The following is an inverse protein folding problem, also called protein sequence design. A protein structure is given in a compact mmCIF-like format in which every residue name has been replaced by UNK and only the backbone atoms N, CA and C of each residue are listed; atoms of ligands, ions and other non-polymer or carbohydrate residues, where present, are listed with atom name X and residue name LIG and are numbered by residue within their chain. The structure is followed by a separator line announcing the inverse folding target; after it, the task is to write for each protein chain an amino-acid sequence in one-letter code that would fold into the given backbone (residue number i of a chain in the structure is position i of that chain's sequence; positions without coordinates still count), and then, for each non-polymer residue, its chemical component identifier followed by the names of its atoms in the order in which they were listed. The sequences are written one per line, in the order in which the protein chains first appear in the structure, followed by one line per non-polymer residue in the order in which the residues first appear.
data_IF_571022378130
#
_entry.id   IF_571022378130
#
_cell.length_a   1.000
_cell.length_b   1.000
_cell.length_c   1.000
_cell.angle_alpha   90.00
_cell.angle_beta   90.00
_cell.angle_gamma   90.00
#
_symmetry.space_group_name_H-M   'P 1'
#
loop_
_entity.id
_entity.type
_entity.pdbx_description
1 polymer ?
#
# COMPACT_ATOMS: atom_id res chain seq x y z
N UNK A 1 -2.32 19.39 -3.21
CA UNK A 1 -1.39 19.07 -2.05
C UNK A 1 -2.66 19.46 -1.10
N UNK A 2 -3.11 18.13 -0.50
CA UNK A 2 -3.81 17.91 0.26
C UNK A 2 -2.81 17.94 1.96
N UNK A 3 -4.25 18.64 2.82
CA UNK A 3 -4.03 19.03 4.23
C UNK A 3 -4.93 18.23 5.16
N UNK A 4 -4.89 17.84 6.06
CA UNK A 4 -6.00 16.91 6.89
C UNK A 4 -6.12 17.80 8.10
N UNK A 5 -6.83 18.69 8.89
CA UNK A 5 -6.89 19.51 9.98
C UNK A 5 -6.80 18.46 10.82
N UNK A 6 -6.46 18.46 12.45
CA UNK A 6 -6.69 17.54 13.01
C UNK A 6 -7.73 16.45 14.03
N UNK A 7 -7.62 15.13 13.58
CA UNK A 7 -7.99 14.34 13.96
C UNK A 7 -7.52 13.63 15.54
N UNK A 8 -8.68 14.18 16.51
CA UNK A 8 -8.12 13.93 17.65
C UNK A 8 -7.97 12.83 18.07
N UNK A 9 -6.09 12.22 18.15
CA UNK A 9 -5.53 11.26 18.85
C UNK A 9 -4.52 12.15 19.66
N UNK A 10 -4.03 12.00 20.89
CA UNK A 10 -3.26 12.74 21.53
C UNK A 10 -1.88 13.23 21.21
N UNK A 11 -1.32 12.63 19.92
CA UNK A 11 -0.35 12.64 19.70
C UNK A 11 0.08 13.89 18.66
N UNK A 12 -1.09 13.77 17.88
CA UNK A 12 -0.91 14.71 16.45
C UNK A 12 -1.41 15.89 16.30
N UNK A 13 -1.07 16.85 17.69
CA UNK A 13 -1.86 18.39 17.31
C UNK A 13 -1.28 19.29 15.79
N UNK A 14 -1.80 19.26 14.88
CA UNK A 14 -1.30 20.00 13.95
C UNK A 14 -1.57 19.63 12.38
N UNK A 15 -2.01 20.73 11.76
CA UNK A 15 -2.34 20.46 10.23
C UNK A 15 -0.86 19.32 9.89
N UNK A 16 -1.13 18.46 9.14
CA UNK A 16 -0.12 17.44 8.02
C UNK A 16 -0.45 17.60 6.80
N UNK A 17 0.87 17.49 5.59
CA UNK A 17 0.31 16.92 4.91
C UNK A 17 0.60 15.44 4.49
N UNK A 18 -0.97 15.45 3.44
CA UNK A 18 -1.19 14.07 2.98
C UNK A 18 -0.33 13.71 2.46
N UNK A 19 -1.00 14.56 1.26
CA UNK A 19 -0.31 14.41 -0.81
C UNK A 19 0.34 15.36 -0.98
N UNK A 20 1.78 15.54 -1.70
CA UNK A 20 2.38 16.47 -1.69
C UNK A 20 3.27 15.26 -2.55
N UNK A 21 3.03 15.45 -3.97
CA UNK A 21 4.03 15.14 -4.99
C UNK A 21 3.75 15.91 -6.32
N UNK A 22 4.94 15.81 -6.80
CA UNK A 22 4.99 16.42 -8.53
C UNK A 22 4.87 15.03 -9.48
N UNK A 23 4.18 14.96 -10.64
CA UNK A 23 3.95 13.83 -11.75
C UNK A 23 4.23 14.51 -12.95
N UNK A 24 5.18 13.92 -13.76
CA UNK A 24 5.52 14.23 -15.24
C UNK A 24 4.61 13.03 -15.70
N UNK A 25 3.74 13.50 -16.86
CA UNK A 25 2.85 12.85 -17.50
C UNK A 25 2.82 13.16 -19.24
N UNK A 26 3.80 13.69 -19.60
CA UNK A 26 4.12 13.60 -21.27
C UNK A 26 3.73 12.99 -21.85
N UNK A 27 4.38 11.43 -21.74
CA UNK A 27 3.74 9.76 -22.43
C UNK A 27 2.65 9.12 -21.49
N UNK A 28 1.76 8.76 -21.89
CA UNK A 28 0.67 7.31 -20.78
C UNK A 28 1.40 6.36 -20.98
N UNK A 29 2.71 6.06 -21.78
CA UNK A 29 3.51 4.43 -21.77
C UNK A 29 4.79 5.13 -20.43
N UNK A 30 4.81 6.27 -20.11
CA UNK A 30 6.00 6.29 -19.19
C UNK A 30 5.70 7.59 -18.67
N UNK A 31 5.24 7.44 -17.27
CA UNK A 31 5.23 8.54 -16.23
C UNK A 31 5.97 8.30 -14.84
N UNK A 32 6.01 9.76 -14.52
CA UNK A 32 7.59 9.91 -13.38
C UNK A 32 6.73 10.57 -12.10
N UNK A 33 6.44 9.93 -10.78
CA UNK A 33 5.77 10.67 -9.63
C UNK A 33 6.92 10.85 -8.25
N UNK A 34 7.05 11.71 -8.15
CA UNK A 34 8.10 12.31 -6.78
C UNK A 34 7.60 12.83 -6.02
N UNK A 35 7.47 12.63 -4.64
CA UNK A 35 6.79 13.32 -3.71
C UNK A 35 6.58 12.07 -2.26
N UNK A 36 5.46 12.56 -1.64
CA UNK A 36 4.87 12.16 -0.62
C UNK A 36 3.07 11.67 -1.61
N UNK A 37 2.90 10.08 -1.44
CA UNK A 37 1.68 9.84 -2.09
C UNK A 37 1.18 8.20 -1.64
N UNK A 38 -0.04 7.82 -1.99
CA UNK A 38 -0.37 6.30 -1.87
C UNK A 38 1.10 5.32 -2.16
N UNK A 39 1.74 4.34 -1.32
CA UNK A 39 1.94 3.13 -2.65
C UNK A 39 1.43 2.47 -3.04
N UNK A 40 2.10 1.80 -4.40
CA UNK A 40 1.59 1.27 -5.67
C UNK A 40 1.27 -0.30 -5.04
N UNK A 41 0.68 -0.51 -4.15
CA UNK A 41 0.06 -2.26 -3.30
C UNK A 41 -1.32 -2.34 -2.86
N UNK A 42 -1.53 -3.56 -3.64
CA UNK A 42 -3.19 -3.65 -3.50
C UNK A 42 -3.56 -2.92 -4.90
N UNK A 43 -4.95 -3.19 -5.01
CA UNK A 43 -6.19 -2.22 -6.14
C UNK A 43 -6.63 -1.38 -5.40
N UNK A 44 -6.87 -1.50 -4.02
CA UNK A 44 -7.35 -0.37 -3.49
C UNK A 44 -6.28 0.26 -2.65
N UNK A 45 -5.49 0.94 -1.98
CA UNK A 45 -4.69 1.34 -2.03
C UNK A 45 -4.15 2.84 -2.62
N UNK A 46 -4.04 2.88 -3.68
CA UNK A 46 -4.23 3.79 -5.16
C UNK A 46 -5.56 4.41 -4.42
N UNK A 47 -6.32 4.00 -5.03
CA UNK A 47 -7.83 4.14 -4.98
C UNK A 47 -8.28 5.86 -4.06
N UNK A 48 -9.01 6.26 -4.58
CA UNK A 48 -9.52 7.33 -3.85
C UNK A 48 -10.62 7.16 -2.75
N UNK A 49 -10.68 7.33 -1.44
CA UNK A 49 -11.75 6.56 -0.51
C UNK A 49 -12.92 6.38 -0.89
N UNK A 50 -13.28 7.88 -1.75
CA UNK A 50 -14.54 8.17 -1.88
C UNK A 50 -15.09 6.48 -3.48
N UNK A 51 -13.92 5.93 -3.97
CA UNK A 51 -14.35 4.93 -4.94
C UNK A 51 -13.87 3.47 -4.79
N UNK A 52 -13.52 3.27 -2.74
CA UNK A 52 -13.87 1.97 -3.07
C UNK A 52 -14.56 1.56 -2.47
N UNK A 53 -15.90 1.61 -2.49
CA UNK A 53 -17.24 1.64 -2.17
C UNK A 53 -17.19 1.52 -0.78
N UNK A 54 -18.45 0.16 -0.32
CA UNK A 54 -18.71 0.34 0.78
C UNK A 54 -17.91 0.42 2.53
N UNK A 55 -18.14 1.76 3.10
CA UNK A 55 -17.55 1.49 4.33
C UNK A 55 -15.81 1.67 4.56
N UNK A 56 -15.50 1.98 3.48
CA UNK A 56 -13.71 1.65 3.87
C UNK A 56 -12.84 0.65 3.09
N UNK A 57 -12.10 0.52 3.21
CA UNK A 57 -10.67 -0.26 2.87
C UNK A 57 -11.20 -1.58 3.40
N UNK A 58 -10.73 -2.50 2.23
CA UNK A 58 -10.76 -4.30 2.93
C UNK A 58 -9.39 -4.42 3.86
N UNK A 59 -9.98 -5.60 4.74
CA UNK A 59 -9.65 -5.98 5.29
C UNK A 59 -7.71 -6.04 4.98
N UNK A 60 -7.59 -6.80 4.05
CA UNK A 60 -6.50 -6.68 3.37
C UNK A 60 -5.51 -5.25 3.35
N UNK A 61 -6.28 -4.49 2.26
CA UNK A 61 -5.67 -2.98 2.49
C UNK A 61 -5.16 -2.33 3.89
N UNK A 62 -5.88 -2.69 5.05
CA UNK A 62 -6.08 -2.10 6.10
C UNK A 62 -5.00 -2.33 6.66
N UNK A 63 -4.27 -4.25 6.81
CA UNK A 63 -3.42 -4.61 7.37
C UNK A 63 -2.39 -4.75 6.92
N UNK A 64 -2.16 -4.71 5.44
CA UNK A 64 -0.91 -4.76 4.60
C UNK A 64 -0.37 -3.51 3.74
N UNK A 65 -1.33 -2.37 4.22
CA UNK A 65 -0.81 -1.60 3.08
C UNK A 65 -0.52 0.07 3.88
N UNK A 66 -0.42 -0.55 5.33
CA UNK A 66 -0.18 0.76 6.28
C UNK A 66 -1.63 2.00 6.48
N UNK A 67 -2.27 1.24 6.71
CA UNK A 67 -3.46 2.07 7.48
C UNK A 67 -3.44 1.71 9.03
N UNK A 68 -3.83 0.31 9.45
CA UNK A 68 -3.47 -0.50 10.87
C UNK A 68 -2.56 -1.27 10.22
N UNK A 69 -1.60 -1.48 10.04
CA UNK A 69 -0.39 -2.01 9.33
C UNK A 69 -0.05 -3.56 10.40
N UNK A 70 -0.27 -4.63 10.31
CA UNK A 70 0.15 -5.66 11.37
C UNK A 70 2.10 -5.25 11.56
N UNK A 71 2.35 -4.88 10.62
CA UNK A 71 3.83 -4.77 11.45
C UNK A 71 4.21 -3.39 12.61
N UNK A 72 3.27 -2.94 13.30
CA UNK A 72 3.45 -1.85 14.09
C UNK A 72 3.63 -0.50 13.42
N UNK A 73 3.33 -0.28 12.29
CA UNK A 73 3.62 1.03 11.42
C UNK A 73 2.56 1.93 11.79
N UNK A 74 3.09 3.25 12.09
CA UNK A 74 2.30 4.40 12.48
C UNK A 74 1.01 4.24 11.35
N UNK A 75 -0.18 4.76 11.61
CA UNK A 75 -1.10 4.42 10.42
C UNK A 75 -0.80 5.92 9.17
N UNK A 76 -0.39 5.50 8.49
CA UNK A 76 0.45 6.22 7.29
C UNK A 76 -0.84 6.78 6.66
N UNK A 77 -2.18 5.78 6.54
CA UNK A 77 -2.85 5.90 5.30
C UNK A 77 -2.55 5.73 3.84
N UNK A 78 -1.86 4.43 3.95
CA UNK A 78 -1.26 3.77 2.88
C UNK A 78 -0.21 4.80 2.02
N UNK A 79 0.44 5.66 2.49
CA UNK A 79 1.26 6.84 1.92
C UNK A 79 3.04 6.29 2.25
N UNK A 80 3.82 7.35 1.78
CA UNK A 80 4.97 7.48 1.87
C UNK A 80 5.74 8.15 0.99
N UNK A 81 7.22 8.49 1.32
CA UNK A 81 7.90 9.23 0.16
C UNK A 81 8.64 8.73 -0.32
N UNK A 82 8.73 8.88 -1.74
CA UNK A 82 8.79 7.75 -2.82
C UNK A 82 9.15 8.13 -4.30
N UNK A 83 9.82 7.36 -5.51
CA UNK A 83 9.69 7.82 -6.42
C UNK A 83 8.64 6.74 -7.23
N UNK A 84 8.32 7.02 -8.01
CA UNK A 84 7.47 5.99 -8.70
C UNK A 84 7.64 5.96 -10.63
N UNK A 85 7.38 5.06 -10.78
CA UNK A 85 7.20 5.09 -12.40
C UNK A 85 6.32 4.25 -12.65
N UNK A 86 5.27 4.97 -13.86
CA UNK A 86 4.40 4.00 -14.13
C UNK A 86 3.89 3.94 -15.50
N UNK A 87 3.03 3.40 -16.10
CA UNK A 87 2.52 3.59 -17.39
C UNK A 87 1.89 2.22 -18.04
N UNK A 88 1.11 3.17 -19.34
CA UNK A 88 -0.11 1.84 -19.85
C UNK A 88 0.71 1.80 -21.00
N UNK A 89 0.68 0.59 -21.36
CA UNK A 89 1.17 0.06 -22.60
C UNK A 89 0.30 -0.92 -23.76
N UNK A 90 0.98 -1.13 -24.78
CA UNK A 90 -0.31 -2.01 -25.35
C UNK A 90 -1.27 -1.84 -25.80
N UNK A 91 -2.03 -1.20 -26.42
CA UNK A 91 -3.29 -0.99 -26.64
C UNK A 91 -3.81 -1.62 -27.69
N UNK A 92 -5.17 -2.42 -27.10
CA UNK A 92 -5.49 -3.20 -27.62
C UNK A 92 -7.02 -3.55 -28.20
N UNK A 93 -7.58 -4.29 -28.59
CA UNK A 93 -9.36 -4.25 -29.07
C UNK A 93 -9.79 -3.04 -30.02
N UNK A 94 -10.72 -3.25 -30.26
CA UNK A 94 -11.01 -1.84 -31.32
C UNK A 94 -11.58 -0.75 -30.51
N UNK A 95 -11.75 -0.97 -29.10
CA UNK A 95 -11.72 -0.15 -28.78
C UNK A 95 -10.27 1.07 -27.44
N UNK A 96 -9.60 0.29 -28.02
CA UNK A 96 -7.82 0.98 -27.83
C UNK A 96 -7.58 1.04 -26.57
N UNK A 97 -8.07 0.34 -25.73
CA UNK A 97 -8.37 0.23 -24.04
C UNK A 97 -6.36 -0.48 -24.14
N UNK A 98 -5.46 -0.05 -22.78
CA UNK A 98 -4.67 -0.38 -22.51
C UNK A 98 -4.27 -2.12 -22.41
N UNK A 99 -3.90 -2.59 -22.45
CA UNK A 99 -3.38 -4.12 -22.15
C UNK A 99 -3.01 -4.40 -20.69
N UNK A 100 -1.59 -3.51 -20.89
CA UNK A 100 -0.87 -3.36 -19.47
C UNK A 100 -0.52 -2.10 -18.85
N UNK A 101 -0.90 -2.37 -17.70
CA UNK A 101 -0.51 -0.44 -16.83
C UNK A 101 0.46 -1.48 -15.66
N UNK A 102 1.70 -0.89 -15.56
CA UNK A 102 2.72 -0.99 -14.71
C UNK A 102 2.88 -0.11 -13.89
N UNK A 103 3.26 -0.44 -12.54
CA UNK A 103 4.06 0.33 -11.83
C UNK A 103 4.81 0.17 -10.93
N UNK A 104 6.09 0.74 -10.73
CA UNK A 104 7.51 0.33 -10.25
C UNK A 104 7.60 1.84 -8.78
N UNK A 105 7.98 1.32 -7.67
CA UNK A 105 8.30 2.58 -7.19
C UNK A 105 9.29 2.29 -5.75
N UNK A 106 10.47 3.31 -5.71
CA UNK A 106 11.49 3.08 -4.52
C UNK A 106 10.40 4.09 -3.46
N UNK A 107 10.40 3.72 -1.83
CA UNK A 107 10.11 4.41 -1.14
C UNK A 107 11.04 4.70 0.30
N UNK A 108 10.69 5.49 1.13
CA UNK A 108 11.56 5.59 2.27
C UNK A 108 11.56 4.31 3.40
N UNK A 109 9.96 3.68 3.34
CA UNK A 109 9.39 2.69 4.19
C UNK A 109 9.16 2.88 5.64
N UNK A 110 9.31 4.22 6.06
CA UNK A 110 8.89 4.96 7.45
C UNK A 110 7.54 5.07 7.24
N UNK A 111 6.83 5.56 6.61
CA UNK A 111 5.41 6.10 6.41
C UNK A 111 4.96 7.17 6.07
N UNK A 112 4.21 8.08 6.17
CA UNK A 112 3.97 9.22 6.07
C UNK A 112 4.53 10.08 7.10
N UNK A 113 4.79 11.39 6.69
CA UNK A 113 5.54 12.71 7.66
C UNK A 113 6.52 11.68 8.99
N UNK A 114 7.14 10.99 8.34
CA UNK A 114 8.81 10.38 9.18
C UNK A 114 9.70 10.91 8.30
N UNK A 115 10.48 10.75 9.47
CA UNK A 115 11.95 10.52 8.62
C UNK A 115 12.52 9.09 8.24
N UNK A 116 13.32 8.70 7.42
CA UNK A 116 14.30 7.80 7.03
C UNK A 116 15.21 7.52 8.31
N UNK A 117 15.13 6.62 9.05
CA UNK A 117 15.49 6.11 10.36
C UNK A 117 16.07 4.77 9.85
N UNK A 118 16.49 4.02 9.13
CA UNK A 118 17.45 3.26 8.44
C UNK A 118 17.77 3.75 6.89
N UNK A 119 18.88 2.71 6.39
CA UNK A 119 19.50 3.13 4.57
C UNK A 119 18.37 2.13 3.64
N UNK A 120 17.88 1.76 4.14
CA UNK A 120 17.08 0.59 3.34
C UNK A 120 15.69 1.23 3.04
N UNK A 121 15.70 0.71 1.34
CA UNK A 121 14.42 1.34 0.67
C UNK A 121 13.46 0.34 0.28
N UNK A 122 12.03 0.45 0.78
CA UNK A 122 11.34 -0.28 0.20
C UNK A 122 10.41 -0.42 -1.73
N UNK A 123 10.91 -1.36 -1.77
CA UNK A 123 10.77 -1.07 -3.51
C UNK A 123 9.51 -2.26 -3.42
N UNK A 124 8.37 -1.29 -3.78
CA UNK A 124 6.88 -1.97 -4.51
C UNK A 124 6.76 -1.85 -5.81
N UNK A 125 6.17 -3.15 -6.68
CA UNK A 125 5.75 -3.21 -8.11
C UNK A 125 4.58 -3.64 -8.10
N UNK A 126 3.48 -3.01 -9.22
CA UNK A 126 2.85 -3.59 -9.64
C UNK A 126 2.61 -3.96 -10.99
N UNK A 127 1.70 -4.92 -11.10
CA UNK A 127 1.20 -4.77 -12.50
C UNK A 127 -0.09 -5.34 -12.74
N UNK A 128 -1.05 -4.58 -13.69
CA UNK A 128 -2.19 -5.09 -14.05
C UNK A 128 -2.28 -5.30 -15.52
N UNK A 129 -3.48 -6.65 -15.81
CA UNK A 129 -3.42 -7.22 -17.18
C UNK A 129 -4.93 -6.59 -17.26
N UNK A 130 -5.26 -5.88 -18.48
CA UNK A 130 -6.89 -5.52 -18.95
C UNK A 130 -6.94 -7.06 -19.92
N UNK A 131 -7.37 -8.12 -20.03
CA UNK A 131 -8.19 -8.71 -20.97
C UNK A 131 -8.91 -8.12 -21.66
N UNK A 132 -10.12 -8.02 -21.15
CA UNK A 132 -11.18 -6.69 -21.65
C UNK A 132 -10.96 -5.70 -20.78
N UNK A 133 -11.82 -4.57 -21.49
CA UNK A 133 -11.86 -2.85 -20.99
C UNK A 133 -12.34 -3.15 -19.24
N UNK A 134 -13.04 -3.82 -19.33
CA UNK A 134 -13.65 -3.61 -17.55
C UNK A 134 -12.70 -4.68 -16.60
N UNK A 135 -12.16 -5.66 -17.15
CA UNK A 135 -11.73 -6.64 -16.09
C UNK A 135 -9.71 -6.30 -16.20
N UNK A 136 -9.61 -6.01 -14.77
CA UNK A 136 -7.98 -6.09 -14.37
C UNK A 136 -8.07 -7.35 -13.75
N UNK A 137 -6.68 -7.82 -13.91
CA UNK A 137 -5.97 -8.89 -13.32
C UNK A 137 -4.29 -8.34 -12.79
N UNK A 138 -4.18 -8.56 -11.30
CA UNK A 138 -3.09 -7.57 -10.65
C UNK A 138 -2.42 -8.60 -10.20
N UNK A 139 -1.17 -7.95 -9.86
CA UNK A 139 0.02 -8.96 -9.18
C UNK A 139 0.67 -7.92 -8.51
N UNK A 140 1.17 -7.56 -7.39
CA UNK A 140 1.97 -6.89 -6.60
C UNK A 140 2.88 -7.55 -5.30
N UNK A 141 3.84 -6.72 -6.02
CA UNK A 141 5.28 -7.10 -4.76
C UNK A 141 5.75 -6.15 -3.97
N UNK A 142 6.16 -6.25 -2.68
CA UNK A 142 6.68 -5.28 -1.98
C UNK A 142 8.09 -6.02 -1.09
N UNK A 143 8.71 -5.12 -1.32
CA UNK A 143 10.12 -5.85 -0.54
C UNK A 143 10.58 -4.72 0.14
N UNK A 144 11.18 -4.60 1.20
CA UNK A 144 11.16 -3.47 2.31
C UNK A 144 11.60 -3.68 3.67
N UNK A 145 11.17 -3.03 4.74
CA UNK A 145 11.74 -3.30 5.81
C UNK A 145 11.22 -2.13 6.66
N UNK A 146 10.75 -2.20 8.27
CA UNK A 146 10.28 -0.99 9.02
C UNK A 146 10.92 -1.22 10.41
N UNK A 147 11.35 0.35 10.65
CA UNK A 147 12.35 0.66 11.71
C UNK A 147 11.44 1.01 12.50
N UNK A 148 11.36 0.66 13.82
CA UNK A 148 10.94 0.91 14.72
C UNK A 148 11.67 0.52 16.47
N UNK A 149 12.27 1.61 17.50
CA UNK A 149 12.60 1.65 18.21
C UNK A 149 14.37 1.45 18.35
N UNK A 150 14.90 1.44 16.88
CA UNK A 150 16.40 1.31 16.52
C UNK A 150 16.13 -0.51 15.91
N UNK A 151 15.36 -0.59 15.63
CA UNK A 151 15.05 -2.23 15.77
C UNK A 151 14.20 -2.66 14.43
N UNK A 152 14.97 -2.91 13.17
CA UNK A 152 14.67 -3.33 11.60
C UNK A 152 13.86 -4.64 11.42
N UNK A 153 12.90 -4.89 11.02
CA UNK A 153 12.04 -5.67 10.60
C UNK A 153 12.25 -5.89 8.74
N UNK A 154 12.08 -7.02 8.36
CA UNK A 154 12.04 -7.33 7.06
C UNK A 154 10.56 -7.00 6.89
N UNK A 155 9.86 -6.47 5.68
CA UNK A 155 8.40 -6.18 5.25
C UNK A 155 8.14 -6.93 4.13
N UNK A 156 7.99 -7.82 3.68
CA UNK A 156 8.14 -8.53 2.50
C UNK A 156 6.58 -9.23 1.83
N UNK A 157 5.93 -8.47 0.93
CA UNK A 157 4.44 -9.04 0.58
C UNK A 157 4.10 -9.32 -0.85
N UNK A 158 3.41 -10.28 -0.96
CA UNK A 158 2.81 -10.32 -2.46
C UNK A 158 1.02 -10.53 -2.45
N UNK A 159 0.51 -9.70 -3.56
CA UNK A 159 -0.68 -10.06 -3.81
C UNK A 159 -1.15 -10.22 -4.91
N UNK A 160 -2.14 -10.87 -5.33
CA UNK A 160 -2.69 -11.37 -6.80
C UNK A 160 -4.29 -11.29 -6.29
N UNK A 161 -4.58 -10.21 -7.60
CA UNK A 161 -6.37 -10.09 -7.69
C UNK A 161 -7.04 -10.05 -8.94
N UNK A 162 -8.37 -9.85 -8.86
CA UNK A 162 -9.03 -9.71 -9.99
C UNK A 162 -9.72 -8.22 -9.76
N UNK A 163 -10.52 -7.59 -10.47
CA UNK A 163 -11.21 -6.18 -10.47
C UNK A 163 -12.39 -6.44 -11.53
N UNK A 164 -13.12 -6.58 -11.57
CA UNK A 164 -14.23 -6.03 -12.77
C UNK A 164 -15.12 -5.04 -12.13
N UNK A 165 -15.24 -4.19 -13.24
CA UNK A 165 -15.76 -2.47 -13.16
C UNK A 165 -16.05 -2.22 -14.14
N UNK A 166 -18.04 -2.31 -13.88
CA UNK A 166 -19.12 -2.29 -15.19
C UNK A 166 -20.30 -1.30 -14.40
N UNK A 167 -21.01 -2.02 -14.62
CA UNK A 167 -22.53 -2.32 -13.86
C UNK A 167 -22.16 -2.67 -12.75
N UNK A 168 -21.81 -3.19 -12.54
CA UNK A 168 -21.15 -4.06 -10.85
C UNK A 168 -19.70 -3.73 -10.95
N UNK A 169 -19.50 -3.92 -9.66
CA UNK A 169 -17.99 -3.68 -9.13
C UNK A 169 -18.00 -4.83 -8.71
N UNK A 170 -16.86 -5.71 -8.54
CA UNK A 170 -16.48 -7.04 -8.14
C UNK A 170 -15.05 -6.69 -8.13
N UNK A 171 -14.19 -7.06 -6.70
CA UNK A 171 -12.88 -7.32 -6.21
C UNK A 171 -13.12 -8.05 -5.59
N UNK A 172 -11.66 -9.10 -5.80
CA UNK A 172 -11.32 -10.30 -4.85
C UNK A 172 -9.76 -10.06 -5.26
N UNK A 173 -9.14 -9.97 -3.69
CA UNK A 173 -8.04 -9.88 -4.01
C UNK A 173 -7.39 -11.10 -2.57
N UNK A 174 -6.14 -11.23 -2.89
CA UNK A 174 -5.27 -12.76 -2.21
C UNK A 174 -4.26 -11.96 -1.78
N UNK A 175 -3.30 -12.02 -0.54
CA UNK A 175 -1.94 -11.34 -0.09
C UNK A 175 -1.49 -12.46 0.97
N UNK A 176 -0.13 -12.45 0.60
CA UNK A 176 0.76 -12.65 1.57
C UNK A 176 1.71 -11.80 2.34
N UNK A 177 1.82 -12.29 3.60
CA UNK A 177 3.10 -11.34 4.46
C UNK A 177 3.44 -11.95 4.78
N UNK A 178 5.37 -11.40 4.87
CA UNK A 178 6.34 -12.15 5.27
C UNK A 178 6.95 -10.41 6.12
N UNK A 179 6.90 -11.00 7.70
CA UNK A 179 7.70 -9.98 8.56
C UNK A 179 7.42 -10.12 9.83
N UNK A 180 8.07 -9.49 10.81
CA UNK A 180 7.69 -9.39 12.39
C UNK A 180 7.17 -7.88 12.64
N UNK A 181 6.21 -8.30 13.59
CA UNK A 181 6.04 -7.08 14.66
C UNK A 181 6.67 -7.03 15.98
N UNK A 182 7.33 -5.31 16.44
CA UNK A 182 8.20 -5.54 17.78
C UNK A 182 6.86 -5.52 18.71
N UNK A 183 6.46 -6.90 19.31
CA UNK A 183 5.71 -7.18 20.45
C UNK A 183 6.09 -6.42 21.77
N UNK A 184 7.14 -6.92 22.64
CA UNK A 184 7.36 -6.39 23.55
C UNK A 184 8.28 -5.42 24.11
N UNK A 185 8.32 -4.65 25.15
CA UNK A 185 8.71 -3.74 25.34
C UNK A 185 8.97 -3.77 27.09
N UNK A 186 10.04 -3.79 27.75
CA UNK A 186 10.80 -3.27 28.93
C UNK A 186 9.95 -1.98 28.84
N UNK A 187 10.31 -2.15 30.76
CA UNK A 187 9.68 -0.64 31.31
C UNK A 187 10.69 0.93 30.80
N UNK A 188 11.93 0.17 30.65
CA UNK A 188 13.04 0.93 30.13
C UNK A 188 12.83 1.54 28.94
N UNK A 189 12.02 0.67 27.73
CA UNK A 189 11.58 0.76 26.36
C UNK A 189 12.47 -0.27 25.56
N UNK A 190 13.50 -0.98 26.11
CA UNK A 190 13.70 -2.20 24.86
C UNK A 190 13.32 -3.19 24.95
N UNK A 191 13.41 -3.59 23.86
CA UNK A 191 12.61 -4.77 23.07
C UNK A 191 12.74 -6.56 23.55
N UNK A 192 11.92 -6.66 24.05
CA UNK A 192 11.92 -8.29 25.05
C UNK A 192 11.70 -9.66 23.77
N UNK A 193 10.73 -8.97 22.28
CA UNK A 193 10.94 -10.29 21.96
C UNK A 193 10.10 -9.58 20.59
N UNK A 194 9.76 -10.54 19.47
CA UNK A 194 9.07 -10.14 18.56
C UNK A 194 8.20 -11.13 18.58
N UNK A 195 6.82 -10.48 17.93
CA UNK A 195 5.56 -11.31 17.56
C UNK A 195 5.65 -11.71 16.15
N UNK A 196 6.34 -12.88 16.44
CA UNK A 196 6.16 -13.49 14.81
C UNK A 196 4.72 -13.65 13.90
N UNK A 197 4.75 -12.58 13.39
CA UNK A 197 2.71 -12.77 11.88
C UNK A 197 3.84 -13.16 11.01
N UNK A 198 4.14 -14.85 11.08
CA UNK A 198 4.51 -15.19 10.32
C UNK A 198 3.03 -15.39 9.29
N UNK A 199 2.31 -14.46 8.76
CA UNK A 199 1.19 -14.81 7.95
C UNK A 199 1.23 -15.85 6.93
N UNK A 200 1.47 -16.74 6.96
CA UNK A 200 1.37 -18.03 6.02
C UNK A 200 0.09 -18.84 5.63
N UNK A 201 -0.60 -19.20 4.96
CA UNK A 201 -0.84 -18.09 4.36
C UNK A 201 -1.51 -17.26 5.21
N UNK A 202 -2.25 -15.70 4.44
CA UNK A 202 -3.52 -14.94 5.38
C UNK A 202 -4.28 -16.07 4.72
N UNK A 203 -4.78 -16.76 5.61
CA UNK A 203 -6.20 -16.95 5.68
C UNK A 203 -7.20 -16.33 6.11
N UNK A 204 -7.79 -15.22 5.51
CA UNK A 204 -8.94 -14.57 5.41
C UNK A 204 -9.98 -15.20 6.67
N UNK A 205 -10.05 -14.86 8.09
CA UNK A 205 -10.65 -15.32 9.02
C UNK A 205 -12.04 -14.80 8.83
N UNK A 206 -12.08 -14.27 7.63
CA UNK A 206 -13.67 -12.99 7.45
C UNK A 206 -14.63 -14.17 7.34
N UNK A 207 -14.65 -15.59 7.73
CA UNK A 207 -15.54 -16.55 7.31
C UNK A 207 -15.99 -17.32 8.81
N UNK A 208 -15.00 -16.96 9.82
CA UNK A 208 -15.11 -17.53 11.21
C UNK A 208 -16.01 -17.03 12.19
N UNK A 209 -16.70 -15.37 12.05
CA UNK A 209 -16.99 -14.51 12.93
C UNK A 209 -18.36 -14.13 12.30
N UNK A 210 -18.76 -14.72 11.50
CA UNK A 210 -20.29 -14.29 10.49
C UNK A 210 -21.41 -15.68 10.63
N UNK A 211 -21.13 -16.26 11.64
CA UNK A 211 -22.49 -16.81 12.53
C UNK A 211 -22.68 -17.10 14.10
#
# INVERSE_FOLDING_TARGET
MEVNGVSGTSQEKGPRIVDAYAEWVKYSSFQVRFGQFKRAFTFENPMNPWDIGFGGYSQLTDKLAGMNDRIGEHSSGGRDIGLMIQGDILPVGSDKHNFLHYQVGVYNGQGINHADVNNRKDLICGLYIYPIKHLAIGAFGWNGSYTKNNVTTDRNRLSFGVKYEADWTVRAEYAQSKGHKIADYNADGSITGYDKTDAWPCRNPMWKDAF
#
